data_IF_749267274059
#
_entry.id   IF_749267274059
#
_cell.length_a   1.000
_cell.length_b   1.000
_cell.length_c   1.000
_cell.angle_alpha   90.00
_cell.angle_beta   90.00
_cell.angle_gamma   90.00
#
_symmetry.space_group_name_H-M   'P 1'
#
loop_
_entity.id
_entity.type
_entity.pdbx_description
1 polymer ?
#
# COMPACT_ATOMS: atom_id res chain seq x y z
N UNK A 1 -3.27 -23.01 5.31
CA UNK A 1 -3.41 -23.25 6.78
C UNK A 1 -4.71 -23.78 7.80
N UNK A 2 -4.89 -24.71 8.21
CA UNK A 2 -6.30 -25.62 8.84
C UNK A 2 -7.05 -24.47 9.96
N UNK A 3 -7.71 -23.89 9.76
CA UNK A 3 -8.45 -22.82 10.90
C UNK A 3 -9.41 -23.82 11.26
N UNK A 4 -9.94 -25.00 11.16
CA UNK A 4 -11.31 -25.83 11.63
C UNK A 4 -11.32 -25.32 13.30
N UNK A 5 -10.27 -25.68 14.38
CA UNK A 5 -10.26 -25.27 15.59
C UNK A 5 -10.83 -23.94 15.93
N UNK A 6 -10.60 -22.83 15.16
CA UNK A 6 -11.35 -21.57 15.35
C UNK A 6 -13.07 -21.41 14.58
N UNK A 7 -13.12 -22.59 14.12
CA UNK A 7 -14.45 -22.41 13.58
C UNK A 7 -15.03 -21.93 12.14
N UNK A 8 -12.99 -21.53 11.71
CA UNK A 8 -13.36 -21.34 10.23
C UNK A 8 -13.41 -22.06 9.23
N UNK A 9 -13.59 -22.18 8.23
CA UNK A 9 -13.81 -23.02 7.11
C UNK A 9 -13.09 -23.37 6.03
N UNK A 10 -12.49 -21.69 5.71
CA UNK A 10 -11.28 -21.16 4.66
C UNK A 10 -10.87 -20.39 5.11
N UNK A 11 -9.45 -19.78 4.41
CA UNK A 11 -9.09 -19.14 4.57
C UNK A 11 -9.49 -17.52 4.82
N UNK A 12 -9.40 -17.15 5.60
CA UNK A 12 -10.44 -15.66 5.78
C UNK A 12 -9.93 -14.12 5.37
N UNK A 13 -8.53 -14.43 4.95
CA UNK A 13 -7.98 -13.15 4.20
C UNK A 13 -8.29 -12.76 2.67
N UNK A 14 -8.82 -12.33 2.25
CA UNK A 14 -9.08 -11.88 0.87
C UNK A 14 -8.09 -12.26 0.32
N UNK A 15 -7.61 -12.70 -1.39
CA UNK A 15 -7.02 -13.59 -2.28
C UNK A 15 -7.37 -11.77 -3.49
N UNK A 16 -6.13 -11.39 -3.45
CA UNK A 16 -6.30 -10.40 -4.37
C UNK A 16 -5.55 -10.90 -5.53
N UNK A 17 -5.99 -10.85 -7.35
CA UNK A 17 -5.43 -11.42 -8.60
C UNK A 17 -4.82 -10.17 -9.21
N UNK A 18 -4.14 -11.01 -10.10
CA UNK A 18 -3.93 -9.58 -11.14
C UNK A 18 -4.52 -8.61 -11.81
N UNK A 19 -5.92 -9.62 -11.76
CA UNK A 19 -7.05 -8.65 -12.85
C UNK A 19 -8.25 -7.73 -12.15
N UNK A 20 -7.21 -7.70 -10.81
CA UNK A 20 -7.78 -6.63 -9.40
C UNK A 20 -7.09 -5.39 -9.58
N UNK A 21 -5.73 -6.18 -9.62
CA UNK A 21 -4.18 -4.88 -9.36
C UNK A 21 -4.66 -4.70 -10.66
N UNK A 22 -4.81 -4.86 -12.16
CA UNK A 22 -5.40 -4.13 -13.35
C UNK A 22 -6.65 -3.05 -13.40
N UNK A 23 -7.71 -3.57 -12.55
CA UNK A 23 -8.81 -3.08 -12.39
C UNK A 23 -8.20 -1.85 -11.20
N UNK A 24 -7.66 -2.18 -10.30
CA UNK A 24 -7.44 -0.86 -9.53
C UNK A 24 -6.71 -0.15 -9.79
N UNK A 25 -5.94 -0.13 -10.95
CA UNK A 25 -4.72 0.68 -11.84
C UNK A 25 -5.56 1.38 -12.89
N UNK A 26 -6.55 0.96 -12.99
CA UNK A 26 -6.90 1.31 -14.61
C UNK A 26 -7.38 2.51 -14.81
N UNK A 27 -7.79 3.41 -13.47
CA UNK A 27 -7.78 4.89 -13.70
C UNK A 27 -6.21 5.57 -12.98
N UNK A 28 -5.62 6.13 -13.77
CA UNK A 28 -4.44 7.15 -13.10
C UNK A 28 -4.56 7.79 -12.58
N UNK A 29 -5.75 8.87 -12.79
CA UNK A 29 -5.95 10.28 -12.39
C UNK A 29 -6.64 11.08 -11.34
N UNK A 30 -6.78 9.58 -10.55
CA UNK A 30 -7.29 9.60 -8.91
C UNK A 30 -6.28 10.03 -7.93
N UNK A 31 -4.75 9.60 -8.36
CA UNK A 31 -3.72 9.99 -7.91
C UNK A 31 -3.10 11.05 -7.54
N UNK A 32 -2.90 11.94 -6.31
CA UNK A 32 -2.17 13.21 -6.17
C UNK A 32 -0.77 13.45 -7.10
N UNK A 33 -0.75 14.73 -7.53
CA UNK A 33 0.42 14.54 -8.57
C UNK A 33 1.87 14.68 -7.41
N UNK A 34 2.03 15.10 -6.02
CA UNK A 34 2.96 15.06 -5.10
C UNK A 34 2.86 13.77 -4.48
N UNK A 35 1.92 12.74 -4.27
CA UNK A 35 2.22 11.58 -3.77
C UNK A 35 2.52 10.28 -5.19
N UNK A 36 2.12 10.80 -6.02
CA UNK A 36 2.09 10.19 -7.45
C UNK A 36 3.75 9.16 -7.42
N UNK A 37 4.63 9.70 -7.47
CA UNK A 37 6.39 8.98 -7.56
C UNK A 37 6.00 7.70 -6.33
N UNK A 38 5.52 8.43 -5.71
CA UNK A 38 5.40 6.90 -4.18
C UNK A 38 4.52 6.05 -4.77
N UNK A 39 3.54 6.10 -5.05
CA UNK A 39 2.85 5.42 -5.70
C UNK A 39 2.89 4.33 -6.55
N UNK A 40 3.68 5.04 -8.06
CA UNK A 40 4.56 4.22 -8.67
C UNK A 40 5.22 3.61 -8.72
N UNK A 41 6.06 3.88 -7.34
CA UNK A 41 7.35 2.74 -7.22
C UNK A 41 6.68 1.78 -6.40
N UNK A 42 5.87 2.14 -5.64
CA UNK A 42 4.81 0.81 -5.30
C UNK A 42 4.54 -0.23 -6.10
N UNK A 43 3.69 0.73 -7.29
CA UNK A 43 2.94 -0.50 -7.85
C UNK A 43 3.78 -0.98 -9.01
N UNK A 44 5.26 -0.57 -9.31
CA UNK A 44 6.42 -1.12 -10.20
C UNK A 44 6.93 -2.51 -9.50
N UNK A 45 6.23 -2.79 -7.96
CA UNK A 45 6.05 -3.98 -7.56
C UNK A 45 5.44 -5.20 -8.28
N UNK A 46 5.99 -6.16 -9.10
CA UNK A 46 4.85 -6.94 -9.64
C UNK A 46 3.74 -7.47 -8.65
N UNK A 47 3.98 -7.88 -7.77
CA UNK A 47 2.78 -8.50 -7.03
C UNK A 47 2.14 -7.50 -5.80
N UNK A 48 2.24 -6.24 -6.16
CA UNK A 48 1.63 -4.63 -5.26
C UNK A 48 0.98 -4.24 -5.84
N UNK A 49 0.19 -3.53 -5.38
CA UNK A 49 -0.84 -2.59 -6.21
C UNK A 49 -1.48 -1.14 -5.17
N UNK A 50 -1.49 0.01 -5.65
CA UNK A 50 -2.70 1.18 -4.59
C UNK A 50 -3.04 0.89 -4.38
N UNK A 51 -4.22 1.20 -3.45
CA UNK A 51 -5.58 0.97 -3.60
C UNK A 51 -5.97 2.74 -3.04
N UNK A 52 -4.93 3.54 -2.26
CA UNK A 52 -5.29 5.13 -1.42
C UNK A 52 -4.23 5.75 -1.34
N UNK A 53 -3.94 6.95 -1.75
CA UNK A 53 -2.53 7.60 -1.33
C UNK A 53 -3.09 9.17 -1.03
N UNK A 54 -2.72 9.80 -0.29
CA UNK A 54 -2.55 11.44 0.20
C UNK A 54 -1.33 11.64 0.27
N UNK A 55 -1.16 12.61 -0.60
CA UNK A 55 -0.22 13.38 -0.46
C UNK A 55 0.06 14.42 0.94
N UNK A 56 -0.49 14.89 1.68
CA UNK A 56 -1.06 15.33 2.99
C UNK A 56 0.45 16.92 2.88
N UNK A 57 0.96 16.90 3.55
CA UNK A 57 2.15 17.97 3.88
C UNK A 57 3.33 17.97 2.55
N UNK A 58 3.29 17.29 1.53
CA UNK A 58 4.34 17.41 0.28
C UNK A 58 4.70 18.25 -0.06
N UNK A 59 3.36 19.08 -0.57
CA UNK A 59 2.98 20.31 -1.61
C UNK A 59 2.23 21.83 -0.14
N UNK A 60 3.52 22.23 0.28
CA UNK A 60 2.78 23.31 1.23
C UNK A 60 1.45 24.10 1.08
N UNK A 61 1.56 24.52 -0.37
CA UNK A 61 0.64 25.35 -0.82
C UNK A 61 -0.95 24.44 -1.26
N UNK A 62 -1.04 23.20 -0.85
CA UNK A 62 -1.99 22.75 -1.09
C UNK A 62 -2.20 22.09 -0.03
N UNK A 63 -1.67 22.13 1.14
CA UNK A 63 -1.81 21.54 2.51
C UNK A 63 -3.81 21.67 3.14
N UNK A 64 -3.65 22.52 3.04
CA UNK A 64 -5.50 23.24 3.86
C UNK A 64 -6.29 22.19 3.02
N UNK A 65 -6.08 21.56 1.52
CA UNK A 65 -6.92 20.72 0.73
C UNK A 65 -6.85 19.03 0.83
N UNK A 66 -5.76 18.72 1.54
CA UNK A 66 -5.83 17.44 1.64
C UNK A 66 -5.70 17.07 3.47
N UNK A 67 -5.91 15.66 3.47
CA UNK A 67 -5.54 15.56 5.02
C UNK A 67 -3.83 15.68 5.67
N UNK A 68 -3.81 15.54 7.00
CA UNK A 68 -2.86 15.69 7.32
C UNK A 68 -1.69 14.76 7.28
N UNK A 69 -2.15 13.68 6.61
CA UNK A 69 -1.28 12.73 6.90
C UNK A 69 -0.81 12.85 5.46
N UNK A 70 0.59 12.10 5.11
CA UNK A 70 1.31 11.59 4.21
C UNK A 70 0.96 9.90 3.84
N UNK A 71 0.70 9.46 3.16
CA UNK A 71 0.64 7.85 2.72
C UNK A 71 0.41 7.19 1.52
N UNK A 72 0.84 6.41 1.62
CA UNK A 72 0.06 5.44 0.73
C UNK A 72 -0.08 3.82 1.22
N UNK A 73 -1.05 3.67 0.60
CA UNK A 73 -1.80 2.26 1.08
C UNK A 73 -1.66 1.10 -0.13
N UNK A 74 -1.31 0.10 0.24
CA UNK A 74 -1.41 -0.91 -1.44
C UNK A 74 -2.17 -2.70 -0.45
N UNK A 75 -2.17 -3.42 -1.53
CA UNK A 75 -2.37 -4.60 -1.49
C UNK A 75 -1.65 -5.99 -1.96
N UNK A 76 -1.56 -6.73 -1.65
CA UNK A 76 -0.84 -8.03 -1.98
C UNK A 76 -1.80 -8.87 -2.97
N UNK A 77 -1.20 -8.89 -4.28
CA UNK A 77 -1.80 -10.44 -5.23
C UNK A 77 -0.93 -11.59 -4.80
N UNK A 78 -1.89 -12.98 -5.40
CA UNK A 78 -1.21 -14.28 -4.81
C UNK A 78 -0.51 -14.42 -3.53
N UNK A 79 -1.53 -14.18 -2.57
CA UNK A 79 -0.68 -14.09 -0.86
C UNK A 79 0.79 -13.93 -1.40
N UNK A 80 1.52 -13.24 -2.30
CA UNK A 80 3.02 -12.68 -1.71
C UNK A 80 3.15 -11.66 -0.86
N UNK A 81 2.76 -11.55 0.62
CA UNK A 81 2.71 -11.38 1.50
C UNK A 81 4.16 -11.08 2.19
N UNK A 82 5.00 -12.05 1.80
CA UNK A 82 6.39 -12.40 2.11
C UNK A 82 7.22 -11.10 1.66
N UNK A 83 6.68 -10.79 0.34
CA UNK A 83 7.91 -9.65 -0.50
C UNK A 83 7.19 -8.44 0.12
N UNK A 84 5.73 -8.67 0.55
CA UNK A 84 5.57 -7.06 0.94
C UNK A 84 6.43 -6.74 2.52
N UNK A 85 6.19 -7.79 3.61
CA UNK A 85 6.59 -7.47 4.57
C UNK A 85 8.22 -7.08 4.55
N UNK A 86 9.08 -7.95 3.62
CA UNK A 86 10.36 -7.66 3.23
C UNK A 86 10.49 -6.17 2.93
N UNK A 87 9.68 -5.43 2.38
CA UNK A 87 9.80 -4.12 1.90
C UNK A 87 9.65 -3.46 2.89
N UNK A 88 8.41 -3.22 3.78
CA UNK A 88 8.14 -2.98 4.67
C UNK A 88 9.33 -2.76 5.78
N UNK A 89 9.72 -4.02 6.23
CA UNK A 89 11.32 -4.30 6.72
C UNK A 89 12.33 -3.48 6.29
N UNK A 90 12.88 -3.72 5.26
CA UNK A 90 13.69 -2.68 4.33
C UNK A 90 13.44 -1.02 4.13
N UNK A 91 12.28 -0.54 4.44
CA UNK A 91 12.15 0.63 4.95
C UNK A 91 12.46 0.75 6.14
N UNK A 92 11.30 0.70 7.09
CA UNK A 92 11.82 0.71 8.42
C UNK A 92 13.03 0.51 9.04
N UNK A 93 13.79 -0.85 8.56
CA UNK A 93 15.38 -0.82 8.97
C UNK A 93 15.97 0.96 8.36
N UNK A 94 15.77 1.26 7.57
CA UNK A 94 16.31 2.30 6.62
C UNK A 94 16.01 3.29 6.78
N UNK A 95 14.85 3.43 7.16
CA UNK A 95 14.26 5.26 7.39
C UNK A 95 13.72 5.57 8.75
N UNK A 96 13.52 4.31 9.63
CA UNK A 96 13.64 4.11 10.79
C UNK A 96 12.31 5.22 11.20
N UNK A 97 12.50 6.04 12.30
CA UNK A 97 11.17 6.97 12.62
C UNK A 97 10.59 8.08 11.67
N UNK A 98 11.49 8.20 10.55
CA UNK A 98 10.70 9.37 9.45
C UNK A 98 9.83 8.67 8.91
N UNK A 99 9.04 6.70 8.93
CA UNK A 99 8.00 6.68 8.26
C UNK A 99 7.51 5.85 9.42
N UNK A 100 6.14 5.31 9.40
CA UNK A 100 5.67 4.46 9.67
C UNK A 100 4.73 3.08 8.85
N UNK A 101 5.19 1.77 9.39
CA UNK A 101 5.14 0.97 8.01
C UNK A 101 4.02 0.12 9.08
N UNK A 102 2.77 -0.25 8.35
CA UNK A 102 1.99 -1.09 9.32
C UNK A 102 1.18 -2.05 8.35
N UNK A 103 0.50 -2.97 8.66
CA UNK A 103 -0.43 -4.20 8.30
C UNK A 103 -1.35 -3.77 9.31
N UNK A 104 -2.59 -3.43 8.10
CA UNK A 104 -4.01 -3.55 9.09
C UNK A 104 -4.99 -4.26 8.56
N UNK A 105 -5.76 -5.22 8.98
CA UNK A 105 -7.16 -6.03 8.84
C UNK A 105 -7.88 -5.51 8.93
N UNK A 106 -8.67 -5.04 7.93
CA UNK A 106 -9.23 -4.51 7.83
C UNK A 106 -10.53 -5.83 7.19
N UNK A 107 -11.90 -5.48 7.75
CA UNK A 107 -13.28 -6.24 7.59
C UNK A 107 -14.09 -5.98 6.08
N UNK A 108 -14.08 -6.81 5.03
CA UNK A 108 -14.06 -6.91 3.95
C UNK A 108 -15.77 -6.73 4.05
N UNK A 109 -16.23 -6.34 3.01
CA UNK A 109 -17.79 -6.69 3.05
C UNK A 109 -18.48 -6.17 1.26
N UNK A 110 -19.92 -6.93 1.19
CA UNK A 110 -20.27 -6.84 -0.41
C UNK A 110 -21.61 -5.36 -0.25
N UNK A 111 -21.67 -4.64 -1.35
CA UNK A 111 -22.26 -4.04 -1.32
C UNK A 111 -24.01 -4.38 -2.01
N UNK A 112 -24.92 -4.35 -1.27
CA UNK A 112 -26.04 -4.89 -1.46
C UNK A 112 -26.88 -3.60 -2.23
N UNK A 113 -26.27 -2.62 -1.46
CA UNK A 113 -26.80 -1.31 -2.22
C UNK A 113 -26.37 0.11 -2.53
N UNK A 114 -26.43 1.16 -2.75
CA UNK A 114 -25.56 2.02 -2.86
C UNK A 114 -25.07 2.81 -1.08
N UNK A 115 -25.39 2.63 -0.61
CA UNK A 115 -26.07 3.28 0.80
C UNK A 115 -25.91 1.91 2.06
N UNK A 116 -25.85 0.78 1.64
CA UNK A 116 -26.12 -0.54 2.51
C UNK A 116 -24.80 -1.60 2.09
N UNK A 117 -23.97 -2.00 3.58
CA UNK A 117 -23.16 -2.82 3.07
C UNK A 117 -23.19 -4.19 4.31
N UNK A 118 -22.94 -5.26 3.15
CA UNK A 118 -22.84 -6.35 4.58
C UNK A 118 -22.13 -7.13 4.66
N UNK A 119 -21.33 -7.45 6.32
CA UNK A 119 -20.07 -8.38 6.16
C UNK A 119 -20.22 -9.32 5.63
N UNK A 120 -18.99 -9.79 4.76
CA UNK A 120 -18.78 -11.38 3.95
C UNK A 120 -17.50 -12.24 4.58
N UNK A 121 -17.49 -12.02 5.50
CA UNK A 121 -16.69 -12.65 6.64
C UNK A 121 -15.27 -12.93 5.84
N UNK A 122 -14.52 -11.98 5.13
CA UNK A 122 -13.48 -11.96 4.41
C UNK A 122 -12.53 -10.82 5.14
N UNK A 123 -11.69 -10.36 5.17
CA UNK A 123 -10.42 -9.59 5.51
C UNK A 123 -9.24 -8.88 4.33
N UNK A 124 -9.56 -7.58 4.11
CA UNK A 124 -8.37 -7.33 3.62
C UNK A 124 -6.90 -7.05 4.42
N UNK A 125 -6.10 -7.36 3.72
CA UNK A 125 -4.69 -7.13 4.67
C UNK A 125 -4.13 -5.81 4.04
N UNK A 126 -4.53 -4.50 4.42
CA UNK A 126 -4.21 -3.39 3.69
C UNK A 126 -2.43 -2.92 4.31
N UNK A 127 -1.52 -2.84 3.91
CA UNK A 127 -0.04 -2.44 4.20
C UNK A 127 0.02 -0.94 3.51
N UNK A 128 0.69 0.02 4.59
CA UNK A 128 0.39 1.11 4.36
C UNK A 128 2.22 1.55 4.50
N UNK A 129 2.44 2.90 4.12
CA UNK A 129 4.09 3.25 4.93
C UNK A 129 3.16 5.00 4.73
N UNK A 130 3.13 5.26 6.11
CA UNK A 130 2.72 6.93 6.71
C UNK A 130 4.17 7.70 6.31
N UNK A 131 4.35 8.91 6.00
CA UNK A 131 5.61 9.76 6.21
C UNK A 131 4.87 10.79 7.53
N UNK A 132 6.21 10.80 8.12
CA UNK A 132 5.84 11.82 9.11
C UNK A 132 6.34 13.50 9.11
N UNK A 133 5.68 14.58 8.76
CA UNK A 133 6.81 15.87 8.79
C UNK A 133 7.81 15.84 8.82
N UNK A 134 8.76 16.28 8.10
CA UNK A 134 9.86 16.83 8.26
C UNK A 134 10.08 18.48 7.71
N UNK A 135 11.30 19.26 8.07
CA UNK A 135 11.34 20.43 7.68
C UNK A 135 11.69 19.89 6.15
N UNK A 136 11.26 21.10 5.00
CA UNK A 136 10.90 20.87 3.71
C UNK A 136 12.15 20.38 3.14
N UNK A 137 13.18 20.76 3.10
CA UNK A 137 14.29 20.62 2.47
C UNK A 137 14.42 18.83 2.54
N UNK A 138 14.59 18.35 3.91
CA UNK A 138 14.60 16.94 4.49
C UNK A 138 13.48 16.43 4.24
N UNK A 139 12.58 16.81 4.12
CA UNK A 139 11.08 15.97 3.79
C UNK A 139 11.27 15.82 2.07
N UNK A 140 12.04 16.74 1.39
CA UNK A 140 11.65 16.35 -0.07
C UNK A 140 12.99 15.17 -0.64
N UNK A 141 14.22 15.27 0.39
CA UNK A 141 15.60 14.65 0.18
C UNK A 141 14.38 13.54 0.74
N UNK A 142 14.16 12.77 1.82
CA UNK A 142 13.69 11.52 2.18
C UNK A 142 12.76 11.10 1.46
N UNK A 143 11.59 11.60 1.44
CA UNK A 143 10.85 11.31 0.06
C UNK A 143 11.71 10.69 -1.41
N UNK A 144 12.67 11.52 -1.73
CA UNK A 144 12.95 10.85 -3.10
C UNK A 144 13.98 9.55 -2.71
N UNK A 145 14.80 9.39 -1.82
CA UNK A 145 15.06 8.43 -1.26
C UNK A 145 14.27 7.28 -1.07
N UNK A 146 13.28 7.66 -0.51
CA UNK A 146 12.37 6.20 -0.25
C UNK A 146 12.11 5.98 -1.71
N UNK A 147 11.14 6.50 -2.57
CA UNK A 147 11.04 6.54 -4.15
C UNK A 147 12.04 5.53 -4.45
N UNK A 148 13.11 5.83 -4.67
CA UNK A 148 14.32 5.32 -5.28
C UNK A 148 14.44 3.74 -4.38
N UNK A 149 14.61 4.04 -3.51
CA UNK A 149 14.56 2.47 -2.44
C UNK A 149 13.32 1.65 -2.89
N UNK A 150 11.96 1.48 -2.85
CA UNK A 150 11.45 1.11 -3.36
C UNK A 150 11.77 0.73 -4.94
N UNK A 151 11.85 1.10 -5.86
CA UNK A 151 12.53 0.82 -7.43
C UNK A 151 13.46 -0.03 -7.45
N UNK A 152 14.58 0.53 -6.68
CA UNK A 152 16.06 -0.80 -6.22
C UNK A 152 15.16 -2.30 -5.61
N UNK A 153 14.08 -2.29 -4.91
CA UNK A 153 13.37 -3.59 -3.95
C UNK A 153 12.43 -4.08 -5.37
N UNK A 154 11.63 -3.29 -6.36
CA UNK A 154 11.26 -3.85 -7.32
C UNK A 154 12.09 -4.50 -8.39
N UNK A 155 13.04 -3.78 -8.79
CA UNK A 155 14.11 -4.21 -9.56
C UNK A 155 14.42 -5.71 -9.24
N UNK A 156 14.99 -6.26 -8.07
CA UNK A 156 15.36 -7.12 -7.10
C UNK A 156 14.07 -8.18 -7.33
N UNK A 157 13.11 -7.34 -7.09
CA UNK A 157 12.28 -8.59 -6.53
C UNK A 157 11.59 -9.28 -7.71
N UNK A 158 11.43 -8.27 -8.83
CA UNK A 158 10.36 -8.93 -9.84
C UNK A 158 11.61 -9.90 -10.79
N UNK A 159 12.62 -9.60 -10.62
CA UNK A 159 13.62 -10.59 -11.09
C UNK A 159 14.01 -11.89 -10.29
N UNK A 160 13.65 -12.00 -9.46
CA UNK A 160 13.53 -13.35 -8.56
C UNK A 160 11.92 -13.82 -8.54
N UNK A 161 10.90 -13.07 -9.48
CA UNK A 161 9.38 -13.49 -9.44
C UNK A 161 8.86 -14.13 -10.89
N UNK A 162 10.30 -14.60 -11.39
CA UNK A 162 10.10 -15.77 -12.57
C UNK A 162 10.26 -16.57 -12.47
N UNK A 163 9.44 -17.73 -11.92
CA UNK A 163 9.40 -19.06 -11.28
C UNK A 163 7.85 -19.52 -11.65
#
# INVERSE_FOLDING_TARGET
>A
MDYSMLGIKTNPVTIFTLKDKEKYLSDPSVIDAGIRPLADAINSVAVLFTMNACQGFLIEAERDAHCPETYVDFYVINEEYALANMLLASLVSKFNAVINCKVVYEADFDFISADEVVGNGFVNMRYSIELFELPPDLMKKTYQEIVAHIKQFAEMANKNSVV
#
